data_IF_232689076414
#
_entry.id   IF_232689076414
#
_cell.length_a   1.000
_cell.length_b   1.000
_cell.length_c   1.000
_cell.angle_alpha   90.00
_cell.angle_beta   90.00
_cell.angle_gamma   90.00
#
_symmetry.space_group_name_H-M   'P 1'
#
loop_
_entity.id
_entity.type
_entity.pdbx_description
1 polymer ?
#
# COMPACT_ATOMS: atom_id res chain seq x y z
N UNK A 1 9.12 14.64 -8.57
CA UNK A 1 8.22 13.64 -9.72
C UNK A 1 8.41 12.56 -8.43
N UNK A 2 6.88 11.46 -8.54
CA UNK A 2 6.99 10.56 -7.57
C UNK A 2 7.84 9.60 -7.70
N UNK A 3 9.08 9.35 -7.20
CA UNK A 3 10.11 8.82 -7.49
C UNK A 3 9.47 7.28 -7.12
N UNK A 4 9.70 6.51 -8.22
CA UNK A 4 9.69 5.19 -8.33
C UNK A 4 10.59 4.50 -7.17
N UNK A 5 10.11 4.06 -5.97
CA UNK A 5 10.53 3.71 -5.33
C UNK A 5 9.70 2.44 -4.26
N UNK A 6 11.15 0.90 -4.06
CA UNK A 6 10.83 -0.01 -3.03
C UNK A 6 9.94 0.68 -2.04
N UNK A 7 9.13 -0.23 -1.55
CA UNK A 7 7.90 -0.25 -0.48
C UNK A 7 8.69 -0.04 0.89
N UNK A 8 9.98 -0.17 1.48
CA UNK A 8 11.06 0.75 2.44
C UNK A 8 11.06 1.91 2.14
N UNK A 9 11.60 2.22 1.04
CA UNK A 9 12.03 3.44 0.88
C UNK A 9 10.94 4.50 0.93
N UNK A 10 9.39 3.64 0.24
CA UNK A 10 8.41 4.46 0.19
C UNK A 10 7.87 4.96 1.54
N UNK A 11 7.84 3.80 2.49
CA UNK A 11 7.59 4.20 4.06
C UNK A 11 8.30 5.32 4.46
N UNK A 12 9.61 5.00 4.56
CA UNK A 12 10.57 6.15 4.71
C UNK A 12 10.15 7.53 4.36
N UNK A 13 9.75 7.26 3.03
CA UNK A 13 9.74 9.12 2.15
C UNK A 13 8.79 9.34 3.16
N UNK A 14 7.61 8.97 3.28
CA UNK A 14 6.25 8.94 3.73
C UNK A 14 6.61 9.52 5.28
N UNK A 15 7.69 8.87 5.94
CA UNK A 15 7.72 9.08 7.61
C UNK A 15 8.77 10.63 7.44
N UNK A 16 9.27 10.62 6.82
CA UNK A 16 10.11 12.18 6.36
C UNK A 16 9.23 13.28 6.42
N UNK A 17 8.21 13.44 6.15
CA UNK A 17 7.34 13.75 6.14
C UNK A 17 6.38 14.41 7.39
N UNK A 18 6.52 13.02 8.31
CA UNK A 18 5.75 13.00 9.54
C UNK A 18 3.90 12.36 8.58
N UNK A 19 4.08 11.79 7.95
CA UNK A 19 3.09 11.01 7.39
C UNK A 19 3.00 9.69 7.12
N UNK A 20 2.56 8.69 6.72
CA UNK A 20 2.41 7.08 6.78
C UNK A 20 1.74 6.53 5.37
N UNK A 21 2.88 5.84 4.92
CA UNK A 21 1.76 5.25 3.83
C UNK A 21 0.38 4.55 4.08
N UNK A 22 -0.41 5.52 2.58
CA UNK A 22 -1.79 5.35 2.59
C UNK A 22 -2.24 3.68 3.10
N UNK A 23 -3.22 3.84 4.21
CA UNK A 23 -3.91 2.54 4.06
C UNK A 23 -5.22 2.65 3.32
N UNK A 24 -5.83 1.30 3.14
CA UNK A 24 -7.36 1.45 1.96
C UNK A 24 -8.15 0.29 3.03
N UNK A 25 -8.75 1.13 4.24
CA UNK A 25 -9.57 0.24 5.13
C UNK A 25 -10.64 0.17 4.99
N UNK A 26 -11.14 0.23 3.63
CA UNK A 26 -12.34 0.17 3.39
C UNK A 26 -12.39 -0.37 1.72
N UNK A 27 -13.34 -0.52 1.04
CA UNK A 27 -13.85 -0.75 0.12
C UNK A 27 -14.05 0.57 -1.01
N UNK A 28 -14.64 1.48 -0.13
CA UNK A 28 -14.94 2.78 -0.98
C UNK A 28 -13.82 3.59 -0.80
N UNK A 29 -12.56 3.40 0.47
CA UNK A 29 -11.33 4.25 0.34
C UNK A 29 -10.58 3.42 -0.91
N UNK A 30 -10.36 2.14 -0.70
CA UNK A 30 -9.99 1.53 -1.93
C UNK A 30 -10.08 2.22 -3.38
N UNK A 31 -11.67 2.48 -3.55
CA UNK A 31 -12.05 2.81 -4.91
C UNK A 31 -11.83 4.10 -5.27
N UNK A 32 -11.74 4.81 -4.24
CA UNK A 32 -11.40 6.42 -4.18
C UNK A 32 -10.23 6.53 -4.71
N UNK A 33 -9.27 5.86 -4.07
CA UNK A 33 -7.62 5.78 -4.50
C UNK A 33 -7.72 4.94 -5.14
N UNK A 34 -8.13 4.15 -6.20
CA UNK A 34 -7.94 3.74 -7.69
C UNK A 34 -7.86 5.03 -8.34
N UNK A 35 -9.31 5.62 -7.98
CA UNK A 35 -10.08 6.00 -9.21
C UNK A 35 -8.99 7.51 -9.44
N UNK A 36 -8.36 7.58 -8.15
CA UNK A 36 -7.68 8.93 -8.14
C UNK A 36 -6.28 8.58 -8.72
N UNK A 37 -5.53 7.70 -8.91
CA UNK A 37 -4.17 6.79 -9.40
C UNK A 37 -4.64 6.29 -10.48
N UNK A 38 -5.65 6.73 -11.02
CA UNK A 38 -5.85 6.23 -12.59
C UNK A 38 -5.70 4.73 -13.52
N UNK A 39 -5.32 3.94 -12.22
CA UNK A 39 -5.13 2.76 -12.75
C UNK A 39 -3.37 2.19 -12.71
N UNK A 40 -2.92 3.29 -12.13
CA UNK A 40 -1.46 3.36 -11.81
C UNK A 40 -1.27 1.97 -10.73
N UNK A 41 -0.26 1.63 -10.77
CA UNK A 41 0.62 0.88 -9.60
C UNK A 41 1.28 1.42 -8.49
N UNK A 42 0.85 1.10 -7.51
CA UNK A 42 1.36 1.78 -6.13
C UNK A 42 1.59 1.21 -4.78
N UNK A 43 2.42 1.24 -4.35
CA UNK A 43 2.64 0.54 -2.47
C UNK A 43 1.47 1.26 -1.77
N UNK A 44 0.72 0.43 -0.91
CA UNK A 44 -0.19 0.79 0.67
C UNK A 44 0.99 0.47 1.57
N UNK A 45 0.40 1.18 2.52
CA UNK A 45 0.96 0.75 4.24
C UNK A 45 0.30 -0.35 4.62
N UNK A 46 0.78 -1.64 4.37
CA UNK A 46 0.43 -2.90 4.62
C UNK A 46 1.17 -3.94 4.00
N UNK A 47 1.58 -4.81 5.36
CA UNK A 47 2.55 -6.09 5.44
C UNK A 47 2.16 -7.19 5.89
N UNK A 48 2.25 -8.53 4.93
CA UNK A 48 1.55 -10.41 5.49
C UNK A 48 2.73 -10.34 6.43
N UNK A 49 2.47 -10.24 7.94
CA UNK A 49 2.95 -10.84 9.02
C UNK A 49 2.00 -12.19 9.28
N UNK A 50 2.86 -13.30 9.70
CA UNK A 50 2.10 -14.65 9.21
C UNK A 50 1.51 -15.19 8.59
N UNK A 51 1.15 -14.86 7.71
CA UNK A 51 -0.01 -15.19 6.79
C UNK A 51 -1.13 -14.28 6.81
N UNK A 52 -1.32 -13.20 7.76
CA UNK A 52 -2.04 -12.33 7.87
C UNK A 52 -1.83 -10.97 7.46
N UNK A 53 -2.53 -10.45 7.05
CA UNK A 53 -2.08 -8.90 6.28
C UNK A 53 -2.52 -7.74 7.25
N UNK A 54 -1.90 -6.75 7.88
CA UNK A 54 -1.73 -5.68 8.72
C UNK A 54 -1.37 -3.91 8.36
N UNK A 55 -2.34 -3.59 8.24
CA UNK A 55 -2.06 -2.08 8.24
C UNK A 55 -1.14 -1.91 9.09
N UNK A 56 -0.15 -0.55 8.49
CA UNK A 56 1.14 0.15 9.15
C UNK A 56 0.01 1.16 10.78
N UNK A 57 -0.92 0.99 10.65
CA UNK A 57 -2.53 1.57 11.92
C UNK A 57 -1.84 0.35 13.03
N UNK A 58 -2.04 -0.62 12.71
CA UNK A 58 -2.07 -1.67 12.97
C UNK A 58 -3.27 -2.42 13.29
N UNK A 59 -4.03 -2.14 12.35
CA UNK A 59 -5.46 -2.95 11.81
C UNK A 59 -5.47 -3.48 11.44
N UNK A 60 -5.93 -5.08 11.90
CA UNK A 60 -6.08 -6.18 10.92
C UNK A 60 -6.63 -6.21 9.49
N UNK A 61 -6.40 -6.62 8.50
CA UNK A 61 -7.07 -6.64 7.17
C UNK A 61 -7.80 -7.70 6.60
N UNK A 62 -8.94 -7.86 7.43
CA UNK A 62 -10.28 -8.87 7.46
C UNK A 62 -11.25 -8.90 6.87
N UNK A 63 -10.90 -8.01 5.81
CA UNK A 63 -12.88 -7.46 5.28
C UNK A 63 -12.27 -7.51 3.35
N UNK A 64 -10.91 -7.26 3.10
CA UNK A 64 -10.74 -6.56 2.02
C UNK A 64 -10.43 -8.11 1.23
N UNK A 65 -11.02 -8.23 0.07
CA UNK A 65 -10.73 -9.35 -1.18
C UNK A 65 -8.73 -8.67 -1.76
N UNK A 66 -8.16 -9.17 -1.33
CA UNK A 66 -6.59 -9.43 -1.60
C UNK A 66 -6.10 -10.28 -2.96
N UNK A 67 -5.52 -10.24 -3.65
CA UNK A 67 -5.14 -10.93 -4.49
C UNK A 67 -3.50 -11.68 -3.47
N UNK A 68 -3.71 -13.13 -2.81
CA UNK A 68 -2.77 -13.23 -2.05
C UNK A 68 -2.01 -13.98 -2.56
N UNK A 69 -0.11 -13.73 -3.04
CA UNK A 69 0.48 -14.84 -3.36
C UNK A 69 1.52 -15.32 -2.13
N UNK A 70 3.16 -14.89 -2.96
CA UNK A 70 4.02 -15.16 -1.59
C UNK A 70 4.65 -14.34 -0.97
N UNK A 71 4.38 -12.99 -1.89
CA UNK A 71 4.99 -11.47 -1.06
C UNK A 71 4.32 -11.16 -0.03
N UNK A 72 5.21 -10.18 0.15
CA UNK A 72 4.86 -9.43 1.88
C UNK A 72 4.62 -8.39 1.52
N UNK A 73 4.41 -6.87 0.84
CA UNK A 73 4.11 -5.67 0.87
C UNK A 73 3.10 -5.84 -0.20
N UNK A 74 1.84 -5.26 0.36
CA UNK A 74 0.51 -4.69 -0.05
C UNK A 74 0.74 -3.81 -1.08
N UNK A 75 0.59 -3.65 -2.34
CA UNK A 75 0.40 -2.87 -3.54
C UNK A 75 -1.19 -2.87 -4.13
N UNK A 76 -1.61 -1.06 -4.78
CA UNK A 76 -2.76 -1.60 -5.34
C UNK A 76 -2.26 -1.82 -7.20
N UNK A 77 -2.88 -3.36 -7.72
CA UNK A 77 -2.35 -3.16 -9.29
C UNK A 77 -3.67 -3.20 -10.12
N UNK A 78 -3.61 -2.23 -11.21
CA UNK A 78 -4.55 -2.52 -12.03
C UNK A 78 -5.95 -2.00 -11.08
N UNK A 79 -5.98 -1.49 -10.10
CA UNK A 79 -7.04 -1.00 -9.45
C UNK A 79 -7.52 -2.28 -8.21
N UNK A 80 -6.86 -3.15 -7.98
CA UNK A 80 -7.01 -4.38 -7.05
C UNK A 80 -6.03 -4.36 -6.54
N UNK A 81 -6.12 -4.67 -4.73
CA UNK A 81 -5.23 -5.18 -3.60
C UNK A 81 -4.46 -6.30 -3.93
N UNK A 82 -3.24 -6.14 -4.26
CA UNK A 82 -2.48 -7.48 -4.78
C UNK A 82 -1.10 -7.21 -3.50
N UNK A 83 -0.48 -8.33 -3.84
CA UNK A 83 1.12 -8.63 -2.76
C UNK A 83 1.75 -8.35 -4.06
N UNK A 84 2.87 -7.85 -3.92
CA UNK A 84 4.16 -7.88 -4.35
C UNK A 84 5.52 -7.65 -3.82
N UNK A 85 6.57 -8.68 -4.71
CA UNK A 85 7.46 -8.11 -4.16
C UNK A 85 8.71 -6.41 -2.79
N UNK A 86 8.66 -6.77 -2.07
CA UNK A 86 9.06 -5.48 -1.52
C UNK A 86 10.40 -4.69 -2.32
N UNK A 87 11.06 -5.25 -2.67
CA UNK A 87 12.09 -4.82 -2.98
C UNK A 87 12.05 -4.22 -4.59
N UNK A 88 11.06 -4.68 -4.85
CA UNK A 88 10.59 -3.73 -6.29
C UNK A 88 11.00 -2.05 -6.41
N UNK A 89 11.35 -1.37 -7.40
CA UNK A 89 11.18 -0.01 -6.79
C UNK A 89 10.83 0.81 -8.52
N UNK A 90 10.14 0.05 -8.90
CA UNK A 90 9.19 0.57 -10.43
C UNK A 90 8.06 1.12 -9.72
N UNK A 91 7.17 1.12 -8.91
CA UNK A 91 6.00 1.33 -8.07
C UNK A 91 6.06 2.65 -7.39
N UNK A 92 4.67 3.46 -7.65
CA UNK A 92 4.66 4.83 -7.09
C UNK A 92 4.06 4.25 -5.35
N UNK A 93 3.98 5.55 -4.80
CA UNK A 93 3.36 5.86 -3.71
C UNK A 93 2.46 6.37 -3.15
N UNK A 94 1.81 6.05 -2.57
CA UNK A 94 0.61 7.35 -1.68
C UNK A 94 1.08 7.36 -0.05
N UNK A 95 0.79 8.43 0.61
CA UNK A 95 1.36 9.14 1.61
C UNK A 95 -0.07 9.59 2.05
N UNK A 96 -0.82 9.06 3.64
CA UNK A 96 -1.75 9.30 4.15
C UNK A 96 -0.92 10.42 5.30
N UNK A 97 -1.98 11.36 5.48
CA UNK A 97 -1.73 12.37 6.87
C UNK A 97 -2.24 11.50 7.72
N UNK A 98 -0.80 11.03 9.13
CA UNK A 98 -1.15 10.64 10.28
C UNK A 98 -2.15 12.17 11.16
N UNK A 99 -3.07 12.00 11.49
CA UNK A 99 -3.63 12.95 12.49
C UNK A 99 -3.50 12.73 13.80
#
# INVERSE_FOLDING_TARGET
MPDHLNWANSKENCESFGWKLASAESSSLLNRTNTLMQGNDFWLGATKESGVWRWLSGVPMSTLPIEDHIDTCLLIWRGRLDDGNCVNNWKMHVCEISF
#
